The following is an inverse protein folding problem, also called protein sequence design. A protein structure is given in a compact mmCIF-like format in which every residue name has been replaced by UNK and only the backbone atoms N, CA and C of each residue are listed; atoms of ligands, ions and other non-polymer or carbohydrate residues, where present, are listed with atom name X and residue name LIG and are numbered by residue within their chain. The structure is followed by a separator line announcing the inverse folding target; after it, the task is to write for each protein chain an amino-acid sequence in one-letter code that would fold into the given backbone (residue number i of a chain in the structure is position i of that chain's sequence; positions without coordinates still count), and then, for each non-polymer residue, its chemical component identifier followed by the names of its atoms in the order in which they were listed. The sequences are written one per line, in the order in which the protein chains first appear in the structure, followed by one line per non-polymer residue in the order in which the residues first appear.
data_IF_480166066626
#
_entry.id   IF_480166066626
#
_cell.length_a   1.000
_cell.length_b   1.000
_cell.length_c   1.000
_cell.angle_alpha   90.00
_cell.angle_beta   90.00
_cell.angle_gamma   90.00
#
_symmetry.space_group_name_H-M   'P 1'
#
loop_
_entity.id
_entity.type
_entity.pdbx_description
1 polymer ?
#
# COMPACT_ATOMS: atom_id res chain seq x y z
N UNK A 1 -21.46 -30.28 43.88
CA UNK A 1 -21.42 -29.73 45.35
C UNK A 1 -19.72 -29.99 45.50
N UNK A 2 -18.95 -29.33 43.93
CA UNK A 2 -18.55 -28.35 43.93
C UNK A 2 -17.33 -27.44 44.94
N UNK A 3 -16.39 -26.84 44.50
CA UNK A 3 -15.64 -26.23 43.76
C UNK A 3 -14.46 -26.29 43.43
N UNK A 4 -13.78 -26.57 42.18
CA UNK A 4 -13.12 -25.83 41.41
C UNK A 4 -12.09 -25.23 41.80
N UNK A 5 -10.57 -25.13 40.94
CA UNK A 5 -9.79 -24.55 40.89
C UNK A 5 -9.59 -23.12 40.19
N UNK A 6 -8.67 -22.48 40.59
CA UNK A 6 -7.97 -21.45 39.37
C UNK A 6 -7.31 -20.48 40.04
N UNK A 7 -5.90 -21.08 39.88
CA UNK A 7 -4.99 -19.87 40.01
C UNK A 7 -4.51 -19.41 38.35
N UNK A 8 -3.89 -18.25 38.25
CA UNK A 8 -3.18 -17.36 37.54
C UNK A 8 -3.32 -17.73 35.76
N UNK A 9 -3.73 -16.39 34.79
CA UNK A 9 -2.93 -15.68 34.74
C UNK A 9 -2.72 -14.47 34.03
N UNK A 10 -2.58 -13.71 34.36
CA UNK A 10 -2.42 -12.07 33.37
C UNK A 10 -2.41 -12.21 31.58
N UNK A 11 -3.21 -11.53 31.23
CA UNK A 11 -2.60 -10.61 29.83
C UNK A 11 -3.39 -9.83 29.29
N UNK A 12 -2.31 -8.74 29.39
CA UNK A 12 -1.99 -7.67 28.15
C UNK A 12 -3.30 -7.27 27.60
N UNK A 13 -4.21 -6.54 28.26
CA UNK A 13 -5.61 -5.87 27.10
C UNK A 13 -5.14 -4.46 26.26
N UNK A 14 -5.30 -4.73 25.19
CA UNK A 14 -4.46 -3.47 24.06
C UNK A 14 -5.92 -2.26 23.91
N UNK A 15 -5.52 -1.34 24.17
CA UNK A 15 -6.51 0.05 24.50
C UNK A 15 -6.94 -0.06 22.61
N UNK A 16 -8.88 -0.14 22.78
CA UNK A 16 -9.56 0.63 21.59
C UNK A 16 -10.47 1.61 22.22
N UNK A 17 -10.53 2.48 20.92
CA UNK A 17 -11.02 3.83 21.11
C UNK A 17 -13.06 3.89 21.33
N UNK A 18 -13.55 4.56 22.44
CA UNK A 18 -14.83 4.75 22.58
C UNK A 18 -14.91 6.24 21.67
N UNK A 19 -15.74 6.73 21.11
CA UNK A 19 -16.30 7.93 20.67
C UNK A 19 -17.84 8.11 21.56
N UNK A 20 -17.93 8.84 22.22
CA UNK A 20 -19.10 9.20 22.67
C UNK A 20 -19.92 10.08 22.19
N UNK A 21 -19.79 9.57 20.66
CA UNK A 21 -21.20 10.09 19.66
C UNK A 21 -22.70 9.67 20.93
N UNK A 22 -23.41 10.38 20.89
CA UNK A 22 -24.43 10.04 21.90
C UNK A 22 -25.28 9.27 20.58
N UNK A 23 -26.16 8.72 20.70
CA UNK A 23 -26.90 7.57 20.06
C UNK A 23 -27.68 8.60 18.90
N UNK A 24 -28.01 9.82 19.45
CA UNK A 24 -28.47 10.84 19.08
C UNK A 24 -27.74 11.44 17.76
N UNK A 25 -26.92 11.33 17.74
CA UNK A 25 -25.74 12.16 16.92
C UNK A 25 -25.38 11.66 15.66
N UNK A 26 -25.24 9.73 15.78
CA UNK A 26 -25.07 9.31 14.67
C UNK A 26 -26.44 8.87 14.02
N UNK A 27 -27.82 9.30 14.26
CA UNK A 27 -28.60 8.56 13.28
C UNK A 27 -28.89 10.05 12.01
N UNK A 28 -28.41 11.35 13.18
CA UNK A 28 -28.38 12.43 12.40
C UNK A 28 -27.53 12.50 10.52
N UNK A 29 -26.80 11.40 10.35
CA UNK A 29 -26.29 11.08 8.94
C UNK A 29 -26.70 10.02 8.42
N UNK A 30 -27.46 9.54 8.40
CA UNK A 30 -28.13 8.61 7.53
C UNK A 30 -30.04 9.33 7.25
N UNK A 31 -30.12 9.83 5.71
CA UNK A 31 -31.40 9.80 5.48
C UNK A 31 -31.72 8.48 4.83
N UNK A 32 -32.99 8.40 4.42
CA UNK A 32 -33.66 7.04 3.66
C UNK A 32 -33.50 7.07 2.32
N UNK A 33 -32.77 8.23 1.56
CA UNK A 33 -31.63 7.57 0.48
C UNK A 33 -30.50 7.49 0.43
N UNK A 34 -29.80 6.91 1.80
CA UNK A 34 -28.45 5.87 1.82
C UNK A 34 -28.62 4.69 1.27
N UNK A 35 -28.52 4.76 0.26
CA UNK A 35 -28.01 3.15 -0.36
C UNK A 35 -26.66 3.12 -0.06
N UNK A 36 -26.55 2.45 0.70
CA UNK A 36 -24.82 2.01 1.26
C UNK A 36 -23.97 0.85 -0.02
N UNK A 37 -23.24 2.15 -0.56
CA UNK A 37 -22.43 1.83 -1.92
C UNK A 37 -21.32 0.32 -0.78
N UNK A 38 -21.77 -0.92 -1.41
CA UNK A 38 -21.12 -1.83 -0.93
C UNK A 38 -20.83 -1.96 0.06
N UNK A 39 -21.50 -2.74 0.97
CA UNK A 39 -21.08 -3.26 2.14
C UNK A 39 -20.12 -4.78 2.42
N UNK A 40 -19.57 -5.40 1.35
CA UNK A 40 -19.25 -6.47 1.71
C UNK A 40 -17.46 -5.89 1.20
N UNK A 41 -17.28 -5.32 1.02
CA UNK A 41 -16.02 -4.95 1.23
C UNK A 41 -15.38 -3.97 2.62
N UNK A 42 -16.28 -3.63 3.49
CA UNK A 42 -15.85 -2.48 4.37
C UNK A 42 -15.04 -2.65 5.76
N UNK A 43 -13.73 -1.81 6.15
CA UNK A 43 -13.63 -2.10 7.27
C UNK A 43 -14.34 -2.38 8.80
N UNK A 44 -14.90 -3.48 9.23
CA UNK A 44 -15.78 -3.94 10.21
C UNK A 44 -15.03 -3.59 11.44
N UNK A 45 -15.80 -3.62 12.32
CA UNK A 45 -15.21 -3.01 13.65
C UNK A 45 -15.57 -4.82 14.27
N UNK A 46 -14.37 -4.91 15.30
CA UNK A 46 -14.33 -6.15 15.64
C UNK A 46 -15.65 -6.03 16.76
N UNK A 47 -16.08 -7.52 16.93
CA UNK A 47 -16.91 -7.46 18.24
C UNK A 47 -17.15 -7.16 19.59
N UNK A 48 -16.16 -6.07 19.58
CA UNK A 48 -16.32 -5.77 21.53
C UNK A 48 -16.79 -5.02 22.34
N UNK A 49 -17.22 -4.97 22.61
CA UNK A 49 -18.05 -3.55 23.36
C UNK A 49 -17.28 -2.70 23.99
N UNK A 50 -18.16 -1.07 22.84
CA UNK A 50 -17.29 -0.25 23.34
C UNK A 50 -16.74 0.13 24.46
N UNK A 51 -15.79 0.34 24.91
CA UNK A 51 -14.71 0.79 25.90
C UNK A 51 -15.47 2.23 26.78
N UNK A 52 -16.03 2.25 28.38
CA UNK A 52 -16.96 2.54 29.11
C UNK A 52 -16.30 4.38 29.41
N UNK A 53 -14.90 4.34 29.90
CA UNK A 53 -13.84 4.72 30.61
C UNK A 53 -13.42 5.63 28.85
N UNK A 54 -14.17 6.97 28.75
CA UNK A 54 -13.22 8.27 28.26
C UNK A 54 -12.36 9.27 28.87
N UNK A 55 -11.58 9.98 28.51
CA UNK A 55 -11.09 11.03 29.39
C UNK A 55 -12.16 11.97 29.50
N UNK A 56 -11.69 12.83 30.57
CA UNK A 56 -12.41 14.14 30.81
C UNK A 56 -12.54 15.27 29.64
N UNK A 57 -13.23 16.08 29.26
CA UNK A 57 -13.34 16.96 28.26
C UNK A 57 -12.25 17.88 28.84
N UNK A 58 -11.37 18.83 27.53
CA UNK A 58 -10.59 19.26 28.15
C UNK A 58 -9.16 18.72 28.57
N UNK A 59 -9.11 17.38 29.00
CA UNK A 59 -8.01 16.67 29.39
C UNK A 59 -6.94 16.01 28.44
N UNK A 60 -6.69 16.36 26.99
CA UNK A 60 -6.29 16.10 25.68
C UNK A 60 -4.86 16.79 25.78
N UNK A 61 -4.07 16.26 25.86
CA UNK A 61 -2.31 16.83 25.42
C UNK A 61 -2.22 16.63 24.42
N UNK A 62 -1.91 17.84 23.50
CA UNK A 62 -1.43 17.38 22.07
C UNK A 62 0.15 16.92 22.02
N UNK A 63 0.40 16.07 21.06
CA UNK A 63 1.69 15.40 20.65
C UNK A 63 2.71 16.48 20.06
N UNK A 64 3.84 17.22 20.43
CA UNK A 64 4.59 17.80 19.93
C UNK A 64 5.11 17.61 18.64
N UNK A 65 4.61 16.91 17.37
CA UNK A 65 5.61 17.17 16.23
C UNK A 65 6.36 18.02 15.55
N UNK A 66 7.81 18.25 16.21
CA UNK A 66 8.95 19.26 15.92
C UNK A 66 8.70 19.31 14.29
N UNK A 67 8.77 20.52 14.03
CA UNK A 67 9.01 20.81 12.70
C UNK A 67 10.78 20.18 12.55
N UNK A 68 10.81 19.63 11.17
CA UNK A 68 12.01 19.12 10.87
C UNK A 68 11.94 19.19 9.40
N UNK A 69 13.38 19.92 8.79
CA UNK A 69 13.80 20.35 7.42
C UNK A 69 13.41 18.75 6.55
N UNK A 70 13.72 18.85 5.30
CA UNK A 70 13.73 17.40 4.64
C UNK A 70 15.13 17.67 4.51
N UNK A 71 15.51 16.72 4.82
CA UNK A 71 17.05 16.63 4.81
C UNK A 71 17.41 14.99 3.74
N UNK A 72 17.91 14.99 3.10
CA UNK A 72 18.43 13.96 2.73
C UNK A 72 19.24 13.69 2.41
N UNK A 73 19.99 12.74 2.75
CA UNK A 73 21.70 12.42 2.89
C UNK A 73 22.19 11.85 1.76
N UNK A 74 23.74 11.71 2.18
CA UNK A 74 23.91 11.09 0.51
C UNK A 74 23.67 10.04 0.20
N UNK A 75 23.39 10.13 -1.62
CA UNK A 75 22.79 8.99 -2.28
C UNK A 75 24.54 7.87 -2.19
N UNK A 76 24.11 6.50 -2.49
CA UNK A 76 25.09 5.75 -2.83
C UNK A 76 25.90 6.17 -4.41
N UNK A 77 26.47 5.18 -4.33
CA UNK A 77 27.69 5.61 -5.74
C UNK A 77 27.12 5.23 -7.14
N UNK A 78 25.58 4.78 -7.34
CA UNK A 78 24.89 3.98 -8.37
C UNK A 78 23.35 4.15 -8.28
N UNK A 79 22.72 3.96 -8.77
CA UNK A 79 21.03 3.97 -8.94
C UNK A 79 20.79 2.26 -8.48
N UNK A 80 21.14 1.46 -9.02
CA UNK A 80 20.98 0.01 -8.54
C UNK A 80 21.40 -0.21 -6.48
N UNK A 81 22.29 0.65 -6.35
CA UNK A 81 22.48 0.76 -5.01
C UNK A 81 21.87 1.34 -4.21
N UNK A 82 21.26 2.73 -4.82
CA UNK A 82 20.15 3.48 -4.47
C UNK A 82 18.52 1.89 -3.93
N UNK A 83 18.07 1.57 -4.83
CA UNK A 83 17.72 0.21 -4.82
C UNK A 83 17.66 -0.72 -3.57
N UNK A 84 18.99 -1.23 -3.51
CA UNK A 84 19.71 -1.98 -2.91
C UNK A 84 19.21 -1.60 -1.49
N UNK A 85 19.46 -0.35 -1.45
CA UNK A 85 19.11 -0.11 0.17
C UNK A 85 17.58 0.03 0.39
N UNK A 86 17.03 -0.31 -0.36
CA UNK A 86 15.51 -0.85 -0.05
C UNK A 86 15.13 -2.28 -0.04
N UNK A 87 15.87 -2.93 -0.85
CA UNK A 87 15.86 -4.79 -1.22
C UNK A 87 17.41 -4.56 -0.84
N UNK A 88 17.64 -5.11 0.58
CA UNK A 88 19.21 -5.76 0.64
C UNK A 88 19.25 -7.05 0.51
N UNK A 89 20.71 -7.26 0.56
CA UNK A 89 20.97 -8.47 -0.04
C UNK A 89 20.69 -9.98 0.60
N UNK A 90 21.01 -9.29 2.39
CA UNK A 90 20.49 -10.31 3.49
C UNK A 90 18.89 -11.08 3.05
N UNK A 91 18.54 -9.77 2.83
CA UNK A 91 16.64 -10.06 3.10
C UNK A 91 15.98 -10.82 1.90
N UNK A 92 17.19 -10.40 0.82
CA UNK A 92 16.57 -11.39 -0.67
C UNK A 92 17.22 -12.57 -0.38
N UNK A 93 18.57 -12.83 0.43
CA UNK A 93 19.08 -14.00 0.48
C UNK A 93 18.04 -15.18 1.24
N UNK A 94 17.44 -14.00 2.59
CA UNK A 94 16.49 -14.98 3.48
C UNK A 94 15.05 -15.48 2.34
N UNK A 95 14.56 -14.44 1.34
CA UNK A 95 13.85 -14.81 0.43
C UNK A 95 13.97 -16.69 -0.10
N UNK A 96 15.31 -16.25 -0.79
CA UNK A 96 15.68 -17.13 -1.49
C UNK A 96 16.12 -18.67 -0.46
N UNK A 97 16.03 -18.61 0.68
CA UNK A 97 15.97 -19.97 2.15
C UNK A 97 14.66 -19.90 1.89
N UNK A 98 13.71 -19.69 1.96
CA UNK A 98 12.32 -19.47 2.30
C UNK A 98 11.54 -20.46 1.44
N UNK A 99 11.69 -19.82 -0.02
CA UNK A 99 11.30 -19.85 -1.31
C UNK A 99 11.89 -21.96 -1.85
N UNK A 100 12.79 -21.92 -1.53
CA UNK A 100 13.94 -23.40 -1.58
C UNK A 100 13.33 -24.08 -0.09
N UNK A 101 13.15 -24.02 0.49
CA UNK A 101 12.30 -24.36 2.01
C UNK A 101 11.05 -25.29 1.53
N UNK A 102 10.04 -24.03 1.39
CA UNK A 102 8.97 -24.22 0.60
C UNK A 102 8.99 -25.42 -0.59
N UNK A 103 9.72 -24.92 -1.68
CA UNK A 103 9.87 -25.89 -2.25
C UNK A 103 10.21 -27.42 -2.53
N UNK A 104 10.77 -27.37 -1.49
CA UNK A 104 11.28 -28.79 -0.84
C UNK A 104 9.99 -29.69 -0.49
N UNK A 105 9.19 -29.07 0.61
CA UNK A 105 7.63 -29.35 1.07
C UNK A 105 6.74 -29.69 -0.24
N UNK A 106 6.82 -28.90 -1.67
CA UNK A 106 5.52 -28.69 -2.10
C UNK A 106 6.22 -30.25 -3.50
N UNK A 107 7.17 -30.39 -3.27
CA UNK A 107 7.67 -32.18 -4.16
C UNK A 107 7.07 -32.87 -3.68
N UNK A 108 6.40 -32.67 -2.29
CA UNK A 108 5.87 -34.60 -1.95
C UNK A 108 4.63 -34.65 -2.26
N UNK A 109 3.86 -34.11 -2.53
CA UNK A 109 2.40 -34.28 -3.29
C UNK A 109 2.78 -34.85 -4.74
N UNK A 110 1.11 -35.34 -5.52
CA UNK A 110 0.91 -35.68 -6.41
C UNK A 110 0.74 -34.50 -7.46
N UNK A 111 2.24 -34.75 -8.63
CA UNK A 111 2.41 -33.65 -9.81
C UNK A 111 1.97 -34.34 -10.86
N UNK A 112 1.40 -33.71 -11.47
CA UNK A 112 0.58 -34.10 -13.07
C UNK A 112 2.22 -34.25 -13.74
N UNK A 113 2.13 -35.27 -14.84
CA UNK A 113 3.19 -36.34 -15.60
C UNK A 113 4.23 -34.63 -16.36
N UNK A 114 3.45 -33.69 -16.98
CA UNK A 114 4.12 -32.78 -17.83
C UNK A 114 4.28 -31.40 -16.76
N UNK A 115 4.12 -31.24 -15.89
CA UNK A 115 3.88 -29.99 -14.41
C UNK A 115 5.15 -29.60 -14.81
N UNK A 116 5.53 -28.20 -14.92
CA UNK A 116 6.42 -27.61 -14.73
C UNK A 116 7.11 -27.48 -13.44
N UNK A 117 6.21 -27.27 -12.29
CA UNK A 117 6.43 -28.05 -10.81
C UNK A 117 7.87 -29.64 -10.79
N UNK A 118 7.74 -29.95 -11.88
CA UNK A 118 8.54 -31.08 -11.83
C UNK A 118 10.15 -30.61 -12.11
N UNK A 119 10.28 -29.23 -12.64
CA UNK A 119 12.15 -28.70 -13.09
C UNK A 119 11.74 -27.68 -12.04
N UNK A 120 11.46 -27.90 -10.83
CA UNK A 120 11.46 -26.66 -9.70
C UNK A 120 13.19 -27.08 -9.19
N UNK A 121 14.15 -26.19 -9.22
CA UNK A 121 15.45 -25.88 -8.49
C UNK A 121 15.39 -25.05 -7.54
N UNK A 122 16.55 -25.45 -6.58
CA UNK A 122 16.89 -23.86 -5.72
C UNK A 122 17.36 -22.91 -6.75
N UNK A 123 16.52 -22.10 -5.96
CA UNK A 123 17.07 -20.26 -6.10
C UNK A 123 18.01 -19.90 -5.44
N UNK A 124 18.31 -18.31 -6.22
CA UNK A 124 19.35 -17.82 -5.17
C UNK A 124 18.96 -16.64 -4.96
N UNK A 125 19.56 -15.33 -3.84
CA UNK A 125 19.16 -14.53 -4.16
C UNK A 125 19.26 -13.73 -5.49
N UNK A 126 20.73 -14.03 -6.33
CA UNK A 126 20.40 -13.28 -7.88
C UNK A 126 19.48 -13.89 -9.07
N UNK A 127 18.99 -14.44 -8.75
CA UNK A 127 18.12 -15.44 -9.57
C UNK A 127 16.75 -14.55 -8.95
N UNK A 128 16.78 -14.00 -8.17
CA UNK A 128 15.81 -13.01 -7.37
C UNK A 128 16.04 -12.07 -7.33
N UNK A 129 16.67 -11.50 -7.68
CA UNK A 129 17.24 -10.17 -8.53
C UNK A 129 16.88 -10.25 -9.64
N UNK A 130 17.11 -10.60 -10.70
CA UNK A 130 16.66 -10.82 -11.96
C UNK A 130 15.50 -11.41 -12.42
N UNK A 131 14.60 -11.93 -11.29
CA UNK A 131 13.00 -12.15 -11.40
C UNK A 131 12.45 -10.18 -11.23
N UNK A 132 13.29 -9.77 -10.17
CA UNK A 132 12.80 -8.42 -9.69
C UNK A 132 12.51 -7.41 -10.98
N UNK A 133 13.97 -7.56 -11.48
CA UNK A 133 14.17 -6.64 -12.47
C UNK A 133 13.96 -7.13 -13.99
N UNK A 134 13.14 -8.28 -13.94
CA UNK A 134 12.38 -8.53 -15.20
C UNK A 134 10.82 -7.86 -14.87
N UNK A 135 10.38 -7.77 -13.73
CA UNK A 135 9.19 -7.46 -13.13
C UNK A 135 8.69 -6.06 -13.37
N UNK A 136 9.83 -5.59 -13.00
CA UNK A 136 9.84 -3.61 -13.43
C UNK A 136 9.97 -3.64 -14.64
N UNK A 137 10.71 -4.60 -15.66
CA UNK A 137 10.61 -4.37 -17.60
C UNK A 137 9.12 -4.70 -17.85
N UNK A 138 8.42 -5.86 -17.30
CA UNK A 138 7.25 -6.03 -17.47
C UNK A 138 5.71 -4.96 -16.97
N UNK A 139 6.19 -4.50 -16.32
CA UNK A 139 5.31 -2.74 -15.81
C UNK A 139 5.63 -1.92 -16.68
N UNK A 140 7.27 -1.69 -17.38
CA UNK A 140 7.18 -0.63 -18.52
C UNK A 140 6.60 -1.04 -19.87
N UNK A 141 6.52 -2.90 -20.16
CA UNK A 141 5.95 -3.22 -21.55
C UNK A 141 5.27 -3.83 -21.29
N UNK A 142 3.99 -3.90 -21.28
CA UNK A 142 2.90 -4.75 -21.19
C UNK A 142 2.65 -5.70 -22.14
N UNK A 143 2.64 -7.00 -22.22
CA UNK A 143 2.55 -7.79 -23.46
C UNK A 143 1.15 -8.53 -23.03
N UNK A 144 -0.22 -8.71 -23.77
CA UNK A 144 -1.25 -9.73 -23.46
C UNK A 144 -1.13 -11.26 -23.04
N UNK A 145 0.34 -11.67 -23.24
CA UNK A 145 0.71 -13.08 -22.52
C UNK A 145 2.03 -13.36 -22.18
N UNK A 146 2.43 -14.06 -21.06
CA UNK A 146 3.50 -13.93 -20.52
C UNK A 146 4.94 -14.77 -21.63
N UNK A 147 3.83 -15.43 -22.77
CA UNK A 147 4.72 -16.44 -23.53
C UNK A 147 5.73 -15.11 -24.40
N UNK A 148 5.04 -14.25 -24.81
CA UNK A 148 5.18 -13.51 -25.74
C UNK A 148 6.71 -12.46 -25.80
N UNK A 149 6.96 -12.52 -24.23
CA UNK A 149 8.20 -11.69 -23.80
C UNK A 149 9.26 -12.91 -23.99
N UNK A 150 9.21 -14.03 -24.60
CA UNK A 150 10.10 -15.02 -25.19
C UNK A 150 9.95 -15.28 -26.19
N UNK A 151 9.00 -14.89 -26.91
CA UNK A 151 8.71 -15.08 -28.55
C UNK A 151 10.07 -14.48 -29.23
N UNK A 152 10.49 -15.26 -30.15
CA UNK A 152 11.37 -14.74 -31.11
C UNK A 152 11.14 -13.82 -32.17
N UNK A 153 9.35 -13.90 -32.70
CA UNK A 153 8.47 -13.43 -33.33
C UNK A 153 8.18 -12.02 -32.91
N UNK A 154 9.17 -11.30 -32.92
CA UNK A 154 9.09 -9.93 -32.82
C UNK A 154 8.96 -8.96 -33.96
N UNK A 155 8.14 -7.84 -34.28
CA UNK A 155 7.77 -7.12 -35.06
C UNK A 155 9.20 -5.84 -34.96
N UNK A 156 9.67 -5.62 -36.02
CA UNK A 156 10.36 -4.77 -36.04
C UNK A 156 10.70 -3.53 -35.35
N UNK A 157 9.28 -2.86 -34.83
CA UNK A 157 9.36 -2.27 -33.33
C UNK A 157 9.47 -2.70 -31.75
N UNK A 158 9.44 -3.62 -31.98
CA UNK A 158 9.34 -4.58 -30.48
C UNK A 158 10.52 -4.63 -29.61
N UNK A 159 10.66 -4.30 -28.62
CA UNK A 159 11.60 -4.20 -27.69
C UNK A 159 12.09 -5.85 -27.30
N UNK A 160 13.40 -5.86 -27.56
CA UNK A 160 14.08 -7.00 -27.39
C UNK A 160 14.15 -7.33 -25.77
N UNK A 161 13.85 -8.13 -25.43
CA UNK A 161 13.54 -8.24 -23.96
C UNK A 161 15.06 -9.39 -23.49
N UNK A 162 16.14 -8.43 -22.81
CA UNK A 162 17.53 -9.18 -22.97
C UNK A 162 17.33 -10.28 -21.76
N UNK A 163 16.83 -10.23 -20.64
CA UNK A 163 16.44 -11.44 -19.91
C UNK A 163 16.32 -12.48 -20.67
N UNK A 164 15.65 -13.25 -21.49
CA UNK A 164 15.28 -13.80 -22.27
C UNK A 164 16.66 -14.98 -22.47
N UNK A 165 17.79 -14.25 -22.14
CA UNK A 165 19.45 -15.01 -22.43
C UNK A 165 19.49 -15.68 -21.29
N UNK A 166 18.93 -15.27 -20.14
CA UNK A 166 19.22 -14.99 -18.94
C UNK A 166 18.30 -16.18 -17.99
N UNK A 167 17.05 -16.04 -18.24
CA UNK A 167 16.02 -17.09 -17.78
C UNK A 167 14.72 -17.63 -18.72
N UNK A 168 14.88 -19.31 -18.68
CA UNK A 168 13.19 -19.02 -19.24
C UNK A 168 12.22 -18.78 -19.22
N UNK A 169 10.98 -19.02 -19.88
CA UNK A 169 9.83 -18.66 -19.47
C UNK A 169 9.29 -19.59 -18.53
N UNK A 170 9.67 -20.78 -18.84
CA UNK A 170 8.95 -21.65 -17.61
C UNK A 170 9.29 -21.43 -16.20
N UNK A 171 10.90 -21.17 -16.09
CA UNK A 171 12.07 -20.99 -15.00
C UNK A 171 11.16 -19.43 -14.45
N UNK A 172 11.02 -18.51 -15.27
CA UNK A 172 10.43 -17.08 -14.44
C UNK A 172 9.38 -17.39 -13.92
N UNK A 173 8.20 -18.44 -14.77
CA UNK A 173 6.95 -18.88 -14.32
C UNK A 173 7.15 -19.45 -13.06
N UNK A 174 7.61 -20.54 -12.70
CA UNK A 174 8.08 -21.04 -11.94
C UNK A 174 8.64 -20.18 -10.65
N UNK A 175 9.02 -19.62 -10.23
CA UNK A 175 9.51 -18.15 -9.66
C UNK A 175 8.36 -17.31 -9.42
N UNK A 176 7.43 -16.83 -9.99
CA UNK A 176 6.50 -15.75 -10.41
C UNK A 176 5.22 -16.66 -8.88
N UNK A 177 5.34 -18.12 -9.19
CA UNK A 177 4.44 -19.08 -8.58
C UNK A 177 4.89 -19.11 -7.22
N UNK A 178 6.14 -19.17 -6.71
CA UNK A 178 6.73 -19.51 -5.57
C UNK A 178 7.50 -18.90 -5.25
N UNK A 179 8.18 -17.79 -5.25
CA UNK A 179 8.99 -17.16 -4.23
C UNK A 179 8.05 -16.56 -3.09
N UNK A 180 8.85 -17.22 -1.95
CA UNK A 180 8.60 -16.04 -0.46
C UNK A 180 8.89 -15.63 0.12
N UNK A 181 8.29 -14.24 0.61
CA UNK A 181 8.80 -13.14 0.79
C UNK A 181 8.94 -12.65 2.72
N UNK A 182 8.10 -14.13 3.41
CA UNK A 182 8.07 -14.46 4.67
C UNK A 182 8.30 -16.03 5.29
N UNK A 183 8.11 -15.76 6.58
CA UNK A 183 8.31 -17.34 6.91
C UNK A 183 6.92 -18.00 6.65
N UNK A 184 7.18 -19.16 6.64
CA UNK A 184 5.38 -20.15 6.27
C UNK A 184 4.84 -20.44 7.52
N UNK A 185 5.45 -19.54 8.74
CA UNK A 185 4.70 -19.63 10.15
C UNK A 185 2.85 -19.03 10.32
N UNK A 186 2.19 -20.12 10.88
CA UNK A 186 0.84 -20.22 10.60
C UNK A 186 0.20 -18.99 11.03
N UNK A 187 -0.17 -17.39 10.43
CA UNK A 187 -1.27 -16.73 10.26
C UNK A 187 -2.02 -17.63 11.01
N UNK A 188 -2.69 -16.86 12.20
CA UNK A 188 -4.30 -17.71 12.45
C UNK A 188 -5.21 -16.75 11.69
N UNK A 189 -6.26 -17.77 10.67
CA UNK A 189 -6.91 -17.40 10.06
C UNK A 189 -8.14 -16.77 11.31
N UNK A 190 -8.55 -14.93 11.13
CA UNK A 190 -9.46 -14.34 11.34
C UNK A 190 -10.13 -12.99 10.44
N UNK A 191 -11.18 -14.13 9.96
CA UNK A 191 -12.58 -13.11 10.28
C UNK A 191 -13.71 -13.47 9.05
N UNK A 192 -14.95 -13.03 9.57
CA UNK A 192 -16.07 -13.44 9.22
C UNK A 192 -16.74 -12.19 9.17
N UNK A 193 -17.23 -11.15 8.19
CA UNK A 193 -17.82 -9.87 8.19
C UNK A 193 -19.68 -10.24 8.56
N UNK A 194 -20.29 -9.49 9.38
CA UNK A 194 -21.87 -9.61 9.39
C UNK A 194 -21.71 -8.06 10.05
N UNK A 195 -22.84 -6.87 9.47
CA UNK A 195 -23.07 -5.77 9.74
C UNK A 195 -24.68 -6.15 9.91
N UNK A 196 -25.41 -5.26 11.15
CA UNK A 196 -26.89 -4.53 11.29
C UNK A 196 -26.58 -3.36 11.34
N UNK A 197 -27.81 -2.84 11.07
CA UNK A 197 -28.07 -1.32 11.48
C UNK A 197 -29.47 -1.10 12.36
N UNK A 198 -29.61 0.02 13.09
CA UNK A 198 -30.78 0.37 13.87
C UNK A 198 -31.09 1.63 13.93
N UNK A 199 -32.01 1.97 13.94
CA UNK A 199 -33.24 3.27 13.85
C UNK A 199 -33.32 4.21 15.06
N UNK A 200 -33.86 5.34 14.50
CA UNK A 200 -34.06 6.71 15.06
C UNK A 200 -33.21 7.80 15.92
N UNK A 201 -33.10 8.82 15.59
CA UNK A 201 -32.59 9.51 15.94
C UNK A 201 -32.73 11.33 15.26
N UNK A 202 -33.01 12.55 16.01
CA UNK A 202 -33.06 14.17 15.30
C UNK A 202 -31.33 14.66 15.28
N UNK A 203 -31.33 15.64 14.29
CA UNK A 203 -30.51 16.05 13.74
C UNK A 203 -29.51 16.55 14.94
N UNK A 204 -28.23 16.42 14.49
CA UNK A 204 -27.12 17.72 15.32
C UNK A 204 -26.95 19.19 14.02
N UNK A 205 -26.99 20.08 14.98
CA UNK A 205 -26.60 21.55 14.16
C UNK A 205 -25.42 21.83 13.44
N UNK A 206 -25.19 22.36 12.26
CA UNK A 206 -24.07 22.97 11.72
C UNK A 206 -22.93 23.49 12.29
N UNK A 207 -21.71 22.99 12.26
CA UNK A 207 -20.99 23.44 12.95
C UNK A 207 -20.29 23.07 14.42
N UNK A 208 -21.11 22.32 14.87
CA UNK A 208 -21.19 21.66 16.49
C UNK A 208 -19.99 21.48 16.29
N UNK A 209 -19.21 21.01 17.41
CA UNK A 209 -18.09 20.40 17.52
C UNK A 209 -18.16 19.50 18.70
N UNK A 210 -17.78 18.41 19.21
CA UNK A 210 -17.98 17.38 20.06
C UNK A 210 -16.41 16.96 20.08
N UNK A 211 -15.87 16.68 21.36
CA UNK A 211 -14.74 16.44 21.48
C UNK A 211 -14.32 15.31 22.86
N UNK A 212 -13.90 14.20 23.08
CA UNK A 212 -13.61 13.00 23.93
C UNK A 212 -11.86 12.65 23.57
N UNK A 213 -11.19 13.33 24.53
CA UNK A 213 -9.77 12.12 24.79
C UNK A 213 -10.30 10.74 24.72
N UNK A 214 -9.08 9.71 24.84
CA UNK A 214 -8.83 8.83 25.82
C UNK A 214 -8.75 9.10 26.98
N UNK A 215 -9.01 7.92 27.55
CA UNK A 215 -8.87 7.82 29.15
C UNK A 215 -7.07 8.44 29.23
N UNK A 216 -5.94 8.23 28.33
CA UNK A 216 -4.33 8.47 28.85
C UNK A 216 -4.62 9.72 28.38
N UNK A 217 -5.57 10.70 27.53
CA UNK A 217 -5.15 11.57 26.81
C UNK A 217 -4.51 11.94 26.06
N UNK A 218 -3.85 10.85 25.29
CA UNK A 218 -3.15 11.08 24.09
C UNK A 218 -3.59 11.23 22.70
N UNK A 219 -4.95 10.65 22.81
CA UNK A 219 -5.73 10.60 21.26
C UNK A 219 -6.80 11.54 21.55
N UNK A 220 -7.51 12.44 20.86
CA UNK A 220 -8.25 13.31 20.54
C UNK A 220 -9.51 12.79 19.57
N UNK A 221 -10.86 12.62 19.91
CA UNK A 221 -11.70 12.00 19.20
C UNK A 221 -12.81 12.75 19.30
N UNK A 222 -13.13 13.78 17.38
CA UNK A 222 -13.65 14.91 17.01
C UNK A 222 -15.11 14.52 16.28
N UNK A 223 -15.82 14.81 16.85
CA UNK A 223 -17.18 14.82 15.93
C UNK A 223 -17.54 16.32 15.16
N UNK A 224 -17.44 16.56 13.92
CA UNK A 224 -17.93 17.93 13.62
C UNK A 224 -18.94 18.13 12.23
N UNK A 225 -19.99 18.23 12.52
CA UNK A 225 -20.96 18.74 11.90
C UNK A 225 -21.04 19.67 10.51
N UNK A 226 -20.62 19.25 9.31
CA UNK A 226 -20.79 19.97 7.71
C UNK A 226 -21.94 19.56 7.38
N UNK A 227 -21.94 19.30 6.38
CA UNK A 227 -23.05 19.03 5.23
C UNK A 227 -23.64 17.62 5.63
N UNK A 228 -22.27 16.29 6.13
CA UNK A 228 -22.54 15.61 6.88
C UNK A 228 -21.62 15.57 7.90
N UNK A 229 -22.15 14.41 8.91
CA UNK A 229 -21.38 14.40 10.18
C UNK A 229 -20.02 13.51 9.84
N UNK A 230 -19.10 14.33 10.14
CA UNK A 230 -17.20 13.71 10.10
C UNK A 230 -17.17 13.24 11.47
N UNK A 231 -16.56 12.16 11.14
CA UNK A 231 -15.42 11.81 12.76
C UNK A 231 -13.92 11.56 12.64
N UNK A 232 -13.40 12.30 13.46
CA UNK A 232 -11.80 11.89 13.09
C UNK A 232 -11.27 11.85 14.82
N UNK A 233 -10.07 11.39 14.38
CA UNK A 233 -9.14 10.93 15.45
C UNK A 233 -8.36 11.82 14.95
N UNK A 234 -7.47 12.51 16.09
CA UNK A 234 -5.52 13.65 16.01
C UNK A 234 -5.17 13.37 17.23
N UNK A 235 -3.88 13.21 17.04
CA UNK A 235 -2.62 12.99 18.25
C UNK A 235 -2.63 14.67 18.48
N UNK A 236 -3.18 15.38 18.25
CA UNK A 236 -2.43 17.16 17.38
C UNK A 236 -3.09 18.07 17.76
N UNK A 237 -4.30 17.70 17.40
CA UNK A 237 -5.35 19.28 17.75
C UNK A 237 -6.55 18.68 18.93
N UNK A 238 -6.26 20.50 19.36
CA UNK A 238 -7.44 20.33 20.37
C UNK A 238 -8.74 21.24 19.73
N UNK A 239 -10.04 20.90 20.62
CA UNK A 239 -11.01 21.37 20.31
C UNK A 239 -11.43 22.96 20.05
N UNK A 240 -10.91 23.70 20.91
CA UNK A 240 -10.89 25.26 20.47
C UNK A 240 -10.34 26.12 19.39
N UNK A 241 -9.28 24.59 18.59
CA UNK A 241 -8.41 24.99 17.20
C UNK A 241 -9.22 25.40 16.51
N UNK A 242 -9.93 26.98 15.91
CA UNK A 242 -10.37 27.16 15.00
C UNK A 242 -9.68 28.08 13.52
N UNK A 243 -10.30 28.06 12.44
CA UNK A 243 -9.66 28.60 11.37
C UNK A 243 -10.60 29.51 10.50
N UNK A 244 -10.71 30.74 10.29
CA UNK A 244 -11.94 31.39 8.59
C UNK A 244 -10.97 30.73 7.89
N UNK A 245 -12.46 30.03 7.16
CA UNK A 245 -12.05 29.58 5.62
C UNK A 245 -13.35 30.13 5.08
N UNK A 246 -13.12 30.65 3.39
CA UNK A 246 -14.41 30.65 2.62
C UNK A 246 -14.90 29.72 2.11
N UNK A 247 -16.00 29.41 2.64
CA UNK A 247 -16.97 28.19 1.85
C UNK A 247 -18.09 28.54 1.27
N UNK A 248 -18.00 27.61 0.27
CA UNK A 248 -19.17 27.58 -0.87
C UNK A 248 -20.48 27.22 -0.44
N UNK A 249 -21.29 27.90 -0.67
CA UNK A 249 -22.72 27.26 0.07
C UNK A 249 -23.34 26.09 -0.91
N UNK A 250 -24.15 25.01 -0.15
CA UNK A 250 -24.13 23.63 -0.67
C UNK A 250 -25.45 23.87 -1.73
N UNK A 251 -25.25 23.27 -2.73
CA UNK A 251 -26.53 22.83 -3.51
C UNK A 251 -27.18 21.51 -3.55
N UNK A 252 -28.43 21.44 -3.57
CA UNK A 252 -29.30 20.72 -3.26
C UNK A 252 -30.45 20.17 -2.26
N UNK A 253 -31.39 19.81 -1.94
CA UNK A 253 -32.40 19.46 -0.74
C UNK A 253 -32.42 18.57 0.00
N UNK A 254 -31.33 17.78 0.33
CA UNK A 254 -31.08 17.19 1.61
C UNK A 254 -30.94 18.13 2.59
N UNK A 255 -32.01 17.08 4.23
CA UNK A 255 -32.17 17.78 5.18
C UNK A 255 -30.60 18.80 5.67
N UNK A 256 -29.43 18.14 5.50
CA UNK A 256 -28.33 18.21 6.43
C UNK A 256 -27.88 19.69 5.36
N UNK A 257 -28.20 19.43 4.20
CA UNK A 257 -27.86 20.68 2.68
C UNK A 257 -28.63 22.13 3.36
N UNK A 258 -29.70 21.27 3.64
CA UNK A 258 -30.78 23.05 4.18
C UNK A 258 -30.61 23.34 5.20
N UNK A 259 -30.09 22.48 6.65
CA UNK A 259 -29.50 23.37 7.64
C UNK A 259 -28.11 23.93 6.98
N UNK A 260 -26.85 23.27 6.77
CA UNK A 260 -26.21 24.13 6.32
C UNK A 260 -26.32 25.67 5.58
N UNK A 261 -27.39 25.57 4.96
CA UNK A 261 -28.00 26.73 4.12
C UNK A 261 -28.35 27.69 5.39
N UNK A 262 -28.65 27.63 6.34
CA UNK A 262 -29.45 28.64 7.39
C UNK A 262 -27.97 29.23 7.87
N UNK A 263 -26.89 28.71 7.93
CA UNK A 263 -25.61 29.40 8.37
C UNK A 263 -25.34 30.17 7.39
N UNK A 264 -25.25 30.12 6.00
CA UNK A 264 -24.80 31.17 4.99
C UNK A 264 -25.67 32.04 4.61
N UNK A 265 -27.37 31.77 4.98
CA UNK A 265 -28.09 32.69 4.61
C UNK A 265 -28.20 33.14 3.37
N UNK A 266 -28.19 34.47 2.30
CA UNK A 266 -28.14 34.89 0.89
C UNK A 266 -26.94 34.20 0.32
N UNK A 267 -26.14 34.30 1.11
CA UNK A 267 -24.65 34.18 0.58
C UNK A 267 -24.15 33.68 -0.29
N UNK A 268 -23.57 33.48 -1.68
CA UNK A 268 -23.51 32.28 -2.30
C UNK A 268 -21.65 31.89 -1.54
N UNK A 269 -21.14 32.22 -0.76
CA UNK A 269 -19.65 31.97 -0.35
C UNK A 269 -19.74 32.94 0.81
N UNK A 270 -19.09 32.21 2.13
CA UNK A 270 -19.25 32.71 3.43
C UNK A 270 -17.69 32.47 4.39
N UNK A 271 -17.06 33.61 5.08
CA UNK A 271 -16.25 32.84 6.12
C UNK A 271 -17.03 32.63 6.91
N UNK A 272 -16.55 31.22 7.60
CA UNK A 272 -16.89 30.17 8.46
C UNK A 272 -16.27 29.69 9.25
N UNK A 273 -15.80 29.72 10.80
CA UNK A 273 -14.83 28.88 11.33
C UNK A 273 -14.81 27.72 11.15
N UNK A 274 -14.18 26.55 10.80
CA UNK A 274 -13.91 25.36 10.93
C UNK A 274 -12.53 25.46 11.87
N UNK A 275 -12.86 23.84 12.34
CA UNK A 275 -11.60 22.63 12.78
C UNK A 275 -10.41 22.97 12.41
N UNK A 276 -9.85 23.61 12.63
CA UNK A 276 -8.08 23.86 12.23
C UNK A 276 -8.04 22.49 11.88
N UNK A 277 -7.94 21.35 12.26
CA UNK A 277 -7.75 19.68 12.51
C UNK A 277 -8.28 19.28 11.02
N UNK A 278 -9.84 19.89 10.47
CA UNK A 278 -10.55 19.65 9.27
C UNK A 278 -9.29 20.26 7.92
N UNK A 279 -8.93 21.58 8.48
CA UNK A 279 -8.52 22.27 7.47
C UNK A 279 -7.11 21.59 7.18
N UNK A 280 -6.45 21.17 8.09
CA UNK A 280 -5.16 20.85 8.04
C UNK A 280 -5.04 19.45 6.99
N UNK A 281 -6.43 18.25 7.57
CA UNK A 281 -6.53 17.46 6.54
C UNK A 281 -6.89 17.81 5.50
N UNK A 282 -7.82 18.66 4.85
CA UNK A 282 -7.98 18.75 3.30
C UNK A 282 -6.80 19.71 2.83
N UNK A 283 -6.18 20.26 3.33
CA UNK A 283 -5.00 20.79 2.99
C UNK A 283 -3.82 19.81 2.29
N UNK A 284 -3.63 18.36 3.49
CA UNK A 284 -2.73 17.54 3.25
C UNK A 284 -3.32 15.84 2.56
N UNK A 285 -4.58 15.68 2.71
CA UNK A 285 -4.97 14.62 2.68
C UNK A 285 -4.97 14.22 1.61
N UNK A 286 -4.75 14.69 -0.08
CA UNK A 286 -4.31 14.27 -1.32
C UNK A 286 -2.75 13.46 -1.33
N UNK A 287 -1.78 13.46 -0.46
CA UNK A 287 -0.66 13.31 -0.62
C UNK A 287 -1.06 11.86 -0.23
N UNK A 288 -1.48 10.83 -0.02
CA UNK A 288 -1.95 9.16 0.17
C UNK A 288 -2.34 9.42 -1.31
N UNK A 289 -3.20 9.84 -2.24
CA UNK A 289 -3.91 9.78 -3.25
C UNK A 289 -2.79 9.91 -4.22
N UNK A 290 -2.13 10.90 -4.01
CA UNK A 290 -0.83 11.65 -4.71
C UNK A 290 0.48 9.95 -5.16
N UNK A 291 0.55 9.84 -3.94
CA UNK A 291 1.15 8.32 -3.86
C UNK A 291 0.62 6.81 -4.67
N UNK A 292 -0.19 6.80 -4.28
CA UNK A 292 -1.50 6.09 -5.35
C UNK A 292 -1.52 6.40 -7.30
N UNK A 293 -1.70 7.57 -6.77
CA UNK A 293 -1.40 7.62 -8.22
C UNK A 293 -0.29 7.53 -9.05
N UNK A 294 1.15 7.75 -8.23
CA UNK A 294 2.15 7.42 -8.56
C UNK A 294 2.60 5.75 -8.83
N UNK A 295 2.34 5.33 -7.70
CA UNK A 295 2.54 3.87 -7.73
C UNK A 295 1.44 3.13 -8.69
N UNK A 296 0.21 3.84 -9.41
CA UNK A 296 -0.43 3.26 -10.52
C UNK A 296 -0.03 3.09 -11.68
N UNK A 297 1.04 4.11 -12.32
CA UNK A 297 1.95 3.95 -13.55
C UNK A 297 3.05 3.15 -13.26
N UNK A 298 3.07 2.57 -14.40
CA UNK A 298 4.11 1.05 -15.38
C UNK A 298 4.00 -0.50 -14.12
N UNK A 299 2.73 -0.46 -13.36
CA UNK A 299 2.50 -1.98 -12.49
C UNK A 299 2.74 -2.51 -13.19
N UNK A 300 2.91 -3.85 -12.30
CA UNK A 300 3.42 -5.57 -13.08
C UNK A 300 1.18 -5.36 -12.90
N UNK A 301 0.54 -5.13 -13.73
CA UNK A 301 -0.64 -5.39 -14.12
C UNK A 301 -1.21 -6.81 -14.76
N UNK A 302 -0.89 -7.50 -14.04
CA UNK A 302 -1.07 -9.35 -14.69
C UNK A 302 -2.10 -10.07 -13.12
N UNK A 303 -3.10 -10.86 -13.45
CA UNK A 303 -3.48 -11.22 -12.41
C UNK A 303 -3.03 -12.52 -11.50
N UNK A 304 -3.10 -12.14 -10.17
CA UNK A 304 -2.48 -12.68 -9.40
C UNK A 304 -3.30 -13.79 -9.01
N UNK A 305 -3.07 -14.84 -8.80
CA UNK A 305 -4.45 -16.30 -8.52
C UNK A 305 -3.73 -17.02 -7.29
N UNK A 306 -2.98 -16.70 -6.97
CA UNK A 306 -2.32 -17.23 -5.50
C UNK A 306 -1.56 -16.73 -4.54
N UNK A 307 -2.56 -16.13 -3.80
CA UNK A 307 -2.51 -15.54 -2.23
C UNK A 307 -2.29 -13.83 -2.38
N UNK A 308 -3.21 -13.05 -1.84
CA UNK A 308 -3.08 -11.90 -1.74
C UNK A 308 -1.71 -11.47 -1.39
N UNK A 309 -0.74 -11.73 -0.67
CA UNK A 309 0.50 -11.61 -0.30
C UNK A 309 1.24 -11.20 -1.46
N UNK A 310 1.16 -12.03 -2.49
CA UNK A 310 1.84 -11.25 -4.15
C UNK A 310 0.95 -9.73 -4.70
N UNK A 311 0.22 -9.51 -4.73
CA UNK A 311 -0.37 -8.60 -4.71
C UNK A 311 0.78 -7.13 -3.81
N UNK A 312 0.59 -7.88 -2.69
CA UNK A 312 0.72 -7.26 -1.51
C UNK A 312 2.49 -7.24 -1.87
N UNK A 313 3.14 -7.42 -2.08
CA UNK A 313 4.98 -7.82 -2.58
C UNK A 313 4.93 -6.85 -3.75
N UNK A 314 4.28 -7.09 -4.81
CA UNK A 314 4.72 -6.85 -6.09
C UNK A 314 3.74 -5.82 -6.81
N UNK A 315 3.29 -5.70 -6.47
CA UNK A 315 1.80 -4.62 -6.73
C UNK A 315 1.94 -3.45 -5.89
N UNK A 316 2.07 -3.35 -4.84
CA UNK A 316 2.19 -2.93 -3.55
C UNK A 316 3.53 -2.23 -3.43
N UNK A 317 4.28 -3.27 -2.50
CA UNK A 317 6.03 -2.77 -1.80
C UNK A 317 6.52 -2.55 -2.76
N UNK A 318 7.09 -3.35 -3.89
CA UNK A 318 7.96 -2.69 -5.27
C UNK A 318 7.62 -1.51 -5.49
N UNK A 319 6.44 -1.22 -5.82
CA UNK A 319 6.07 0.01 -6.09
C UNK A 319 6.15 1.43 -5.75
N UNK A 320 6.43 0.84 -4.17
CA UNK A 320 6.80 1.93 -2.90
C UNK A 320 7.71 2.08 -3.27
N UNK A 321 8.48 1.07 -3.02
CA UNK A 321 10.13 1.45 -3.56
C UNK A 321 11.04 1.91 -4.62
N UNK A 322 10.23 1.40 -5.74
CA UNK A 322 10.36 2.27 -7.23
C UNK A 322 10.31 4.06 -6.99
N UNK A 323 8.80 4.03 -6.62
CA UNK A 323 8.19 5.35 -6.00
C UNK A 323 9.77 6.22 -5.24
N UNK A 324 9.70 5.94 -4.18
CA UNK A 324 10.37 6.06 -3.49
C UNK A 324 11.95 6.91 -3.79
N UNK A 325 12.63 5.55 -4.37
CA UNK A 325 13.82 5.72 -4.99
C UNK A 325 13.63 6.46 -6.38
N UNK A 326 12.61 7.08 -7.18
CA UNK A 326 12.45 7.97 -7.96
C UNK A 326 12.41 9.55 -7.52
N UNK A 327 11.76 9.05 -5.99
CA UNK A 327 11.73 11.03 -5.56
C UNK A 327 12.90 11.00 -4.83
N UNK A 328 13.98 10.31 -4.42
CA UNK A 328 15.06 10.14 -3.60
C UNK A 328 16.39 10.83 -4.75
N UNK A 329 16.22 10.17 -5.88
CA UNK A 329 17.47 10.61 -7.22
C UNK A 329 17.49 12.01 -7.64
N UNK A 330 15.68 12.01 -7.30
CA UNK A 330 15.26 13.54 -7.91
C UNK A 330 15.36 14.45 -7.01
N UNK A 331 15.37 14.74 -5.66
CA UNK A 331 15.40 16.07 -4.86
C UNK A 331 16.97 15.42 -3.92
N UNK A 332 17.51 14.62 -3.77
CA UNK A 332 18.59 14.54 -3.38
C UNK A 332 20.21 15.06 -4.43
N UNK A 333 20.98 15.18 -4.00
CA UNK A 333 22.31 15.11 -5.29
C UNK A 333 23.06 13.81 -5.28
N UNK A 334 22.59 13.05 -6.52
CA UNK A 334 23.57 12.20 -6.68
C UNK A 334 24.71 12.24 -7.62
N UNK A 335 25.86 11.37 -7.28
CA UNK A 335 26.83 11.45 -8.28
C UNK A 335 26.71 11.08 -10.26
N UNK A 336 25.34 10.53 -10.10
CA UNK A 336 25.10 10.24 -11.92
C UNK A 336 23.70 11.29 -12.06
N UNK A 337 23.56 11.22 -13.38
CA UNK A 337 22.68 11.56 -13.76
C UNK A 337 21.08 11.60 -13.43
N UNK A 338 20.36 12.63 -13.13
CA UNK A 338 19.01 12.86 -11.98
C UNK A 338 18.35 12.52 -13.40
N UNK A 339 17.24 11.68 -13.29
CA UNK A 339 16.49 11.41 -14.38
C UNK A 339 14.81 11.80 -14.27
N UNK A 340 14.50 12.40 -14.61
CA UNK A 340 12.92 13.14 -14.70
C UNK A 340 11.36 12.73 -14.98
N UNK A 341 11.83 10.83 -15.62
CA UNK A 341 10.53 10.67 -15.19
C UNK A 341 10.68 8.66 -14.91
N UNK A 342 9.45 8.61 -14.31
CA UNK A 342 9.65 7.02 -13.72
C UNK A 342 9.81 6.07 -14.76
N UNK A 343 9.37 6.70 -15.90
CA UNK A 343 9.31 5.47 -16.66
C UNK A 343 11.12 5.38 -17.43
N UNK A 344 11.70 6.62 -17.54
CA UNK A 344 12.96 5.94 -17.42
C UNK A 344 13.90 5.82 -16.42
N UNK A 345 13.79 5.92 -15.38
CA UNK A 345 13.83 5.62 -13.84
C UNK A 345 14.09 3.89 -13.67
N UNK A 346 12.55 3.39 -13.74
CA UNK A 346 12.34 2.71 -13.80
C UNK A 346 13.09 1.59 -15.00
N UNK A 347 12.95 2.06 -16.14
CA UNK A 347 14.01 1.45 -17.47
C UNK A 347 15.07 1.05 -16.62
N UNK A 348 16.15 2.24 -16.03
CA UNK A 348 17.61 2.36 -15.83
C UNK A 348 17.55 0.83 -14.32
N UNK A 349 16.58 1.53 -13.65
CA UNK A 349 16.56 0.10 -12.51
C UNK A 349 16.60 -1.29 -12.88
N UNK A 350 15.74 -1.24 -14.26
CA UNK A 350 15.42 -2.73 -15.00
C UNK A 350 16.52 -3.30 -15.29
N UNK A 351 17.32 -2.70 -16.05
CA UNK A 351 18.43 -2.69 -16.95
C UNK A 351 19.54 -3.04 -16.15
N UNK A 352 20.02 -2.67 -15.07
CA UNK A 352 21.20 -2.61 -14.25
C UNK A 352 20.95 -3.75 -13.32
N UNK A 353 19.71 -3.80 -12.80
CA UNK A 353 19.33 -5.73 -12.20
C UNK A 353 19.45 -6.26 -13.20
N UNK A 354 19.02 -6.51 -14.78
CA UNK A 354 18.98 -7.55 -15.44
C UNK A 354 20.50 -8.31 -15.54
N UNK A 355 20.88 -6.73 -15.79
CA UNK A 355 22.85 -6.78 -16.06
C UNK A 355 23.72 -7.33 -15.65
N UNK A 356 23.48 -6.65 -14.35
CA UNK A 356 23.90 -7.26 -12.73
C UNK A 356 23.94 -8.88 -12.23
N UNK A 357 22.97 -9.07 -12.52
CA UNK A 357 22.30 -10.08 -11.72
C UNK A 357 22.36 -11.53 -12.81
N UNK A 358 22.07 -11.02 -13.76
CA UNK A 358 21.75 -12.08 -14.69
C UNK A 358 22.37 -13.22 -15.21
N UNK A 359 23.89 -13.01 -15.34
CA UNK A 359 24.47 -13.30 -15.72
C UNK A 359 24.85 -14.92 -14.96
N UNK A 360 24.61 -14.32 -13.46
CA UNK A 360 25.22 -15.48 -12.17
C UNK A 360 23.94 -16.16 -11.63
N UNK A 361 22.85 -15.64 -12.41
CA UNK A 361 21.79 -16.88 -12.43
C UNK A 361 21.40 -17.79 -13.19
N UNK A 362 22.87 -17.95 -14.05
CA UNK A 362 23.25 -19.29 -15.18
C UNK A 362 24.02 -19.90 -14.17
N UNK A 363 23.42 -20.91 -13.38
CA UNK A 363 24.47 -22.49 -12.79
C UNK A 363 23.79 -23.21 -14.20
N UNK A 364 24.85 -22.86 -15.16
CA UNK A 364 25.64 -23.80 -16.24
C UNK A 364 24.43 -24.31 -17.26
N UNK A 365 25.57 -24.72 -18.58
CA UNK A 365 25.70 -24.99 -20.10
C UNK A 365 24.58 -26.44 -20.29
N UNK A 366 23.56 -25.96 -21.36
CA UNK A 366 23.59 -26.57 -22.53
C UNK A 366 22.00 -26.41 -23.24
N UNK A 367 22.31 -25.00 -24.27
CA UNK A 367 20.78 -24.99 -25.39
C UNK A 367 22.01 -24.48 -26.31
N UNK A 368 22.29 -24.95 -27.59
CA UNK A 368 22.96 -24.57 -28.63
C UNK A 368 21.30 -23.26 -29.16
N UNK A 369 22.00 -22.30 -29.38
CA UNK A 369 21.40 -21.19 -29.75
C UNK A 369 20.84 -22.35 -31.79
N UNK A 370 19.66 -21.88 -31.71
CA UNK A 370 19.76 -22.04 -33.74
C UNK A 370 19.88 -21.02 -33.77
N UNK A 371 20.71 -20.74 -34.46
CA UNK A 371 20.99 -19.47 -35.35
C UNK A 371 20.27 -17.99 -34.95
N UNK A 372 21.14 -17.01 -34.72
CA UNK A 372 21.74 -16.25 -35.62
C UNK A 372 23.44 -15.38 -35.07
N UNK A 373 23.87 -15.21 -36.02
CA UNK A 373 25.34 -14.60 -35.49
C UNK A 373 24.45 -13.13 -35.06
N UNK A 374 24.67 -12.80 -33.96
CA UNK A 374 24.96 -11.67 -34.09
C UNK A 374 26.19 -11.03 -33.01
N UNK A 375 27.21 -10.56 -34.09
CA UNK A 375 28.51 -9.99 -33.02
C UNK A 375 27.60 -8.72 -32.52
N UNK A 376 27.06 -7.66 -32.29
CA UNK A 376 26.32 -6.46 -32.16
C UNK A 376 26.58 -6.06 -30.45
N UNK A 377 27.26 -6.00 -30.10
CA UNK A 377 27.54 -5.10 -29.01
C UNK A 377 26.95 -5.40 -27.54
N UNK A 378 27.87 -6.03 -26.75
CA UNK A 378 27.38 -6.87 -25.36
C UNK A 378 26.56 -5.49 -24.08
N UNK A 379 26.54 -4.04 -25.18
CA UNK A 379 25.94 -3.05 -24.55
C UNK A 379 24.90 -3.54 -24.95
N UNK A 380 23.46 -2.75 -23.84
CA UNK A 380 22.33 -2.94 -24.29
C UNK A 380 22.65 -1.51 -25.01
N UNK A 381 21.28 -1.69 -26.27
CA UNK A 381 21.79 -0.53 -27.33
C UNK A 381 21.32 1.36 -26.06
N UNK A 382 21.40 1.25 -25.42
CA UNK A 382 20.04 2.26 -24.94
C UNK A 382 20.71 2.79 -23.35
N UNK A 383 22.11 2.47 -23.34
CA UNK A 383 22.77 3.21 -22.15
C UNK A 383 22.85 4.76 -22.49
#
# INVERSE_FOLDING_TARGET
MDSDDSDASETSVRDCITVAVLPEDLAAACTDSCRPERCDEATVRPHEEPGVEHGTPGSFTPFEVPEREADIGALPATPIDLFLRYVPYDVVDRWAEWTNAAGATAQRGPVRQHSRSKGWRPTSAHEIYLFLGILISMGLHTESQIFRYWSGSQDQEDPIYLFTRFISRDRFQLLLRRVQIFTPANFPDTTTPIGEKEDEGKGIPWGQVHCIPTKDGQINQFTWKDNALVLFLTTVFRETAEVLRLRRRPTGDSAAKKEARRVFGAEARKNLPIPLAIDEYNHNMNGVDTSDQMRSYYQYSRPIRRGSWQALAWNFLLEVVLVNTFFLQLWGDPNWPKVKSQYQWRRTLSAQLIQQFGPSAKARKHARPKRATDTRNDSIPWA
#
